data_IF_186636471742
#
_entry.id   IF_186636471742
#
_cell.length_a   1.000
_cell.length_b   1.000
_cell.length_c   1.000
_cell.angle_alpha   90.00
_cell.angle_beta   90.00
_cell.angle_gamma   90.00
#
_symmetry.space_group_name_H-M   'P 1'
#
loop_
_entity.id
_entity.type
_entity.pdbx_description
1 polymer ?
#
# COMPACT_ATOMS: atom_id res chain seq x y z
N UNK A 1 25.50 -17.39 -3.05
CA UNK A 1 24.85 -17.61 -2.12
C UNK A 1 23.84 -18.67 -1.97
N UNK A 2 23.23 -19.40 -1.69
CA UNK A 2 22.24 -20.08 -1.78
C UNK A 2 21.61 -19.69 0.14
N UNK A 3 20.63 -19.18 0.25
CA UNK A 3 20.21 -18.47 1.17
C UNK A 3 19.58 -19.74 1.70
N UNK A 4 19.89 -20.27 3.19
CA UNK A 4 19.26 -21.25 3.38
C UNK A 4 18.03 -21.21 4.03
N UNK A 5 17.56 -22.18 3.42
CA UNK A 5 15.74 -22.09 2.85
C UNK A 5 15.02 -21.84 4.51
N UNK A 6 15.47 -22.50 5.78
CA UNK A 6 14.94 -22.25 6.81
C UNK A 6 15.10 -21.20 8.07
N UNK A 7 16.45 -20.58 7.55
CA UNK A 7 16.85 -19.40 8.29
C UNK A 7 15.91 -18.20 8.21
N UNK A 8 15.50 -18.26 7.01
CA UNK A 8 14.55 -16.47 6.57
C UNK A 8 13.20 -16.74 6.76
N UNK A 9 12.82 -17.57 7.37
CA UNK A 9 11.39 -18.15 7.39
C UNK A 9 10.64 -16.94 8.41
N UNK A 10 11.17 -16.70 9.36
CA UNK A 10 10.74 -16.60 10.60
C UNK A 10 10.09 -14.80 10.78
N UNK A 11 11.52 -13.86 9.92
CA UNK A 11 11.35 -12.64 10.07
C UNK A 11 10.35 -12.34 9.08
N UNK A 12 9.71 -13.11 7.95
CA UNK A 12 9.20 -12.87 7.02
C UNK A 12 7.46 -13.56 7.35
N UNK A 13 7.44 -14.37 7.97
CA UNK A 13 6.25 -14.68 9.13
C UNK A 13 6.07 -13.44 10.28
N UNK A 14 7.32 -12.80 10.55
CA UNK A 14 6.94 -11.62 11.90
C UNK A 14 6.39 -10.73 10.83
N UNK A 15 6.87 -10.18 10.13
CA UNK A 15 6.49 -9.36 8.83
C UNK A 15 4.70 -9.31 8.06
N UNK A 16 4.39 -10.50 7.82
CA UNK A 16 3.08 -10.89 7.63
C UNK A 16 2.24 -10.79 8.71
N UNK A 17 2.34 -11.24 9.47
CA UNK A 17 1.69 -11.08 11.08
C UNK A 17 1.19 -9.24 11.12
N UNK A 18 2.94 -8.33 11.12
CA UNK A 18 2.60 -7.15 11.36
C UNK A 18 1.62 -6.96 10.44
N UNK A 19 1.73 -7.07 9.12
CA UNK A 19 0.87 -6.28 8.37
C UNK A 19 -0.62 -6.77 8.38
N UNK A 20 -0.59 -7.90 8.26
CA UNK A 20 -2.37 -8.11 9.03
C UNK A 20 -3.12 -7.61 9.77
N UNK A 21 -2.06 -7.64 11.00
CA UNK A 21 -2.54 -6.61 11.81
C UNK A 21 -2.83 -5.06 11.68
N UNK A 22 -1.67 -4.58 11.19
CA UNK A 22 -2.31 -3.00 10.62
C UNK A 22 -3.13 -2.91 9.39
N UNK A 23 -3.50 -4.14 8.76
CA UNK A 23 -4.41 -3.56 7.31
C UNK A 23 -5.88 -3.98 8.57
N UNK A 24 -5.70 -4.85 9.13
CA UNK A 24 -7.41 -5.00 9.93
C UNK A 24 -7.52 -3.50 10.94
N UNK A 25 -6.32 -3.37 11.81
CA UNK A 25 -6.76 -2.06 12.47
C UNK A 25 -6.97 -0.76 11.66
N UNK A 26 -6.08 -0.74 10.18
CA UNK A 26 -6.75 0.33 9.33
C UNK A 26 -7.86 0.30 9.27
N UNK A 27 -8.60 -0.26 8.87
CA UNK A 27 -10.05 -0.78 8.43
C UNK A 27 -11.13 -0.60 9.73
N UNK A 28 -10.42 -0.79 10.83
CA UNK A 28 -11.56 -0.52 12.27
C UNK A 28 -10.86 1.24 12.19
N UNK A 29 -10.05 1.67 11.61
CA UNK A 29 -10.20 3.32 11.99
C UNK A 29 -11.08 3.83 11.19
N UNK A 30 -11.51 3.15 9.98
CA UNK A 30 -12.08 3.82 9.10
C UNK A 30 -14.06 4.59 8.92
N UNK A 31 -14.36 3.68 10.05
CA UNK A 31 -15.88 4.80 10.31
C UNK A 31 -15.41 5.78 11.33
N UNK A 32 -14.47 5.65 12.39
CA UNK A 32 -14.09 7.00 12.82
C UNK A 32 -13.87 7.74 12.47
N UNK A 33 -12.91 7.95 10.96
CA UNK A 33 -12.62 8.77 10.19
C UNK A 33 -13.92 9.27 9.49
N UNK A 34 -14.84 8.46 9.00
CA UNK A 34 -16.07 8.59 8.55
C UNK A 34 -16.51 10.01 9.19
N UNK A 35 -16.30 9.96 10.77
CA UNK A 35 -17.48 11.10 11.37
C UNK A 35 -16.41 12.45 11.46
N UNK A 36 -16.15 12.76 10.46
CA UNK A 36 -15.23 13.94 10.36
C UNK A 36 -16.51 15.71 10.24
N UNK A 37 -17.46 15.51 10.02
CA UNK A 37 -18.39 16.58 10.01
C UNK A 37 -19.73 16.63 10.98
N UNK A 38 -19.46 15.37 12.00
CA UNK A 38 -20.41 15.00 13.04
C UNK A 38 -19.89 14.99 14.28
N UNK A 39 -18.31 14.07 14.55
CA UNK A 39 -18.32 14.13 15.60
C UNK A 39 -16.74 14.19 15.67
N UNK A 40 -16.62 15.63 15.41
CA UNK A 40 -14.54 15.33 15.74
C UNK A 40 -13.22 15.08 16.60
N UNK A 41 -13.97 15.05 17.99
CA UNK A 41 -13.87 13.59 19.03
C UNK A 41 -13.02 12.31 18.22
N UNK A 42 -13.96 11.82 17.73
CA UNK A 42 -14.05 10.56 17.22
C UNK A 42 -13.31 10.61 15.83
N UNK A 43 -13.42 11.67 15.05
CA UNK A 43 -12.94 11.72 13.39
C UNK A 43 -11.55 11.96 13.82
N UNK A 44 -10.80 12.32 15.22
CA UNK A 44 -9.44 12.62 15.11
C UNK A 44 -8.69 11.63 16.10
N UNK A 45 -9.44 10.89 16.67
CA UNK A 45 -8.96 9.33 17.28
C UNK A 45 -8.48 8.61 15.98
N UNK A 46 -9.75 8.63 14.58
CA UNK A 46 -9.31 7.29 13.67
C UNK A 46 -8.71 8.01 12.93
N UNK A 47 -8.26 9.34 12.73
CA UNK A 47 -7.32 10.03 12.18
C UNK A 47 -5.67 9.87 12.51
N UNK A 48 -6.00 9.87 13.70
CA UNK A 48 -4.60 9.78 14.42
C UNK A 48 -3.99 8.41 14.45
N UNK A 49 -5.11 7.20 15.02
CA UNK A 49 -4.94 5.56 14.42
C UNK A 49 -4.89 5.52 13.32
N UNK A 50 -5.24 5.95 12.38
CA UNK A 50 -5.22 5.26 11.21
C UNK A 50 -3.87 5.90 10.35
N UNK A 51 -3.61 6.88 10.50
CA UNK A 51 -2.68 8.31 9.60
C UNK A 51 -1.43 6.76 10.22
N UNK A 52 -0.79 5.94 10.97
CA UNK A 52 0.02 5.60 11.90
C UNK A 52 0.14 3.91 11.56
N UNK A 53 -0.65 3.32 11.02
CA UNK A 53 -0.58 2.28 10.21
C UNK A 53 -0.66 2.76 8.88
N UNK A 54 -0.33 3.56 7.97
CA UNK A 54 -0.60 3.12 6.70
C UNK A 54 0.22 2.81 5.87
N UNK A 55 1.47 2.59 6.35
CA UNK A 55 2.38 1.40 5.95
C UNK A 55 2.29 0.16 5.52
N UNK A 56 0.78 -0.78 6.39
CA UNK A 56 0.09 -1.59 6.10
C UNK A 56 0.20 -2.26 4.63
N UNK A 57 -0.38 -1.54 3.64
CA UNK A 57 -0.30 -2.24 2.18
C UNK A 57 1.28 -2.35 1.84
N UNK A 58 2.07 -1.17 1.57
CA UNK A 58 3.48 -1.14 1.24
C UNK A 58 4.20 -2.38 1.88
N UNK A 59 3.81 -2.59 2.75
CA UNK A 59 4.26 -3.80 3.83
C UNK A 59 4.38 -5.31 2.88
N UNK A 60 2.97 -5.25 3.31
CA UNK A 60 2.36 -6.47 1.58
C UNK A 60 3.37 -6.70 0.50
N UNK A 61 3.65 -5.57 0.12
CA UNK A 61 3.93 -5.30 -1.57
C UNK A 61 5.46 -5.68 -1.45
N UNK A 62 6.01 -5.39 0.02
CA UNK A 62 7.65 -5.31 -0.02
C UNK A 62 7.88 -7.09 0.19
N UNK A 63 6.69 -7.59 1.22
CA UNK A 63 6.76 -9.27 1.28
C UNK A 63 6.47 -10.11 0.30
N UNK A 64 5.66 -9.68 -0.36
CA UNK A 64 5.68 -10.09 -2.34
C UNK A 64 6.83 -10.03 -2.78
N UNK A 65 7.42 -9.17 -3.25
CA UNK A 65 9.12 -8.38 -3.54
C UNK A 65 10.11 -9.79 -3.18
N UNK A 66 10.16 -10.05 -1.75
CA UNK A 66 11.00 -10.95 -0.96
C UNK A 66 10.72 -11.83 -1.98
N UNK A 67 9.19 -12.57 -1.34
CA UNK A 67 8.62 -14.19 -1.85
C UNK A 67 8.77 -14.56 -3.58
N UNK A 68 8.85 -13.31 -4.35
CA UNK A 68 8.89 -13.77 -5.69
C UNK A 68 9.87 -13.36 -6.48
N UNK A 69 11.05 -12.30 -5.89
CA UNK A 69 12.10 -12.65 -6.63
C UNK A 69 13.47 -13.75 -5.98
N UNK A 70 13.68 -14.36 -6.57
CA UNK A 70 13.67 -14.44 -8.21
C UNK A 70 12.57 -15.40 -8.81
N UNK A 71 12.29 -15.25 -9.68
CA UNK A 71 11.08 -15.89 -10.18
C UNK A 71 11.55 -17.71 -10.49
N UNK A 72 11.40 -18.51 -10.25
CA UNK A 72 11.46 -20.02 -10.73
C UNK A 72 10.88 -20.59 -11.98
N UNK A 73 10.21 -20.11 -12.02
CA UNK A 73 9.46 -20.60 -13.16
C UNK A 73 9.02 -20.01 -14.41
N UNK A 74 8.45 -20.38 -16.05
CA UNK A 74 8.30 -19.74 -16.96
C UNK A 74 6.94 -18.98 -16.46
N UNK A 75 7.54 -17.57 -17.64
CA UNK A 75 5.93 -16.52 -17.05
C UNK A 75 4.72 -17.05 -17.40
N UNK A 76 4.18 -18.08 -18.21
CA UNK A 76 2.60 -18.65 -18.32
C UNK A 76 2.46 -19.49 -16.84
N UNK A 77 3.87 -20.19 -16.82
CA UNK A 77 3.47 -20.94 -15.36
C UNK A 77 3.08 -20.23 -14.11
N UNK A 78 3.85 -19.22 -13.80
CA UNK A 78 4.34 -18.13 -13.10
C UNK A 78 2.25 -17.33 -13.42
N UNK A 79 2.37 -17.11 -14.00
CA UNK A 79 1.02 -16.22 -14.08
C UNK A 79 -0.57 -17.34 -13.43
N UNK A 80 -0.42 -18.75 -14.16
CA UNK A 80 -1.08 -19.57 -14.05
C UNK A 80 -1.41 -20.00 -12.51
N UNK A 81 -0.57 -19.74 -11.73
CA UNK A 81 0.01 -20.47 -10.10
C UNK A 81 -0.14 -19.12 -9.53
N UNK A 82 -0.04 -17.79 -9.73
CA UNK A 82 -0.13 -16.75 -9.18
C UNK A 82 -1.51 -15.97 -9.19
N UNK A 83 -1.46 -15.89 -10.28
CA UNK A 83 -2.68 -15.16 -10.50
C UNK A 83 -3.96 -15.98 -10.28
N UNK A 84 -4.36 -17.19 -10.58
CA UNK A 84 -5.34 -17.92 -10.33
C UNK A 84 -5.47 -18.28 -8.46
N UNK A 85 -4.32 -18.23 -7.67
CA UNK A 85 -4.76 -18.01 -6.62
C UNK A 85 -5.24 -16.71 -5.95
N UNK A 86 -5.38 -15.59 -6.63
CA UNK A 86 -6.13 -14.69 -6.41
C UNK A 86 -7.68 -14.27 -6.98
N UNK A 87 -7.28 -14.75 -8.27
CA UNK A 87 -8.62 -14.58 -8.94
C UNK A 87 -9.50 -15.44 -8.40
N UNK A 88 -9.63 -16.53 -7.36
CA UNK A 88 -10.78 -17.35 -7.08
C UNK A 88 -11.16 -16.54 -5.42
N UNK A 89 -9.93 -16.25 -5.05
CA UNK A 89 -11.05 -15.66 -3.53
C UNK A 89 -11.17 -13.97 -3.83
N UNK A 90 -10.60 -13.55 -5.35
CA UNK A 90 -11.71 -12.11 -5.54
C UNK A 90 -12.96 -12.70 -5.97
N UNK A 91 -13.16 -13.24 -7.07
CA UNK A 91 -14.28 -13.31 -7.35
C UNK A 91 -15.49 -14.29 -6.31
N UNK A 92 -14.87 -14.60 -5.42
CA UNK A 92 -15.51 -15.39 -4.38
C UNK A 92 -16.21 -14.03 -3.28
N UNK A 93 -15.08 -13.55 -3.27
CA UNK A 93 -15.41 -12.32 -2.11
C UNK A 93 -16.48 -11.39 -2.97
N UNK A 94 -15.93 -11.33 -3.98
CA UNK A 94 -16.74 -10.45 -4.88
C UNK A 94 -17.96 -10.14 -5.17
N UNK A 95 -18.54 -11.78 -4.54
CA UNK A 95 -19.83 -11.82 -4.47
C UNK A 95 -20.58 -11.68 -2.93
N UNK A 96 -19.44 -12.78 -2.49
CA UNK A 96 -20.16 -12.55 -0.95
C UNK A 96 -20.31 -11.61 0.17
N UNK A 97 -19.39 -10.73 -0.20
CA UNK A 97 -19.50 -9.36 0.26
C UNK A 97 -20.99 -8.16 0.19
N UNK A 98 -21.27 -8.19 -0.80
CA UNK A 98 -22.36 -7.36 -1.08
C UNK A 98 -23.74 -8.37 -0.31
N UNK A 99 -23.91 -9.68 -0.54
CA UNK A 99 -24.70 -10.54 0.49
C UNK A 99 -24.81 -10.21 1.91
N UNK A 100 -23.36 -10.41 2.14
CA UNK A 100 -22.99 -9.93 4.04
C UNK A 100 -23.43 -8.77 4.32
N UNK A 101 -22.71 -7.44 3.57
CA UNK A 101 -23.58 -6.10 3.46
C UNK A 101 -25.14 -6.23 3.92
N UNK A 102 -25.56 -6.53 2.84
CA UNK A 102 -27.10 -6.39 2.87
C UNK A 102 -27.97 -7.22 4.08
N UNK A 103 -27.48 -8.70 4.53
CA UNK A 103 -28.14 -9.30 5.35
C UNK A 103 -27.59 -8.27 6.63
N UNK A 104 -26.36 -7.83 6.94
CA UNK A 104 -26.04 -7.03 7.77
C UNK A 104 -26.75 -5.90 8.01
N UNK A 105 -26.87 -4.79 7.31
CA UNK A 105 -27.45 -3.25 7.61
C UNK A 105 -29.09 -3.58 7.36
N UNK A 106 -29.47 -4.62 6.61
CA UNK A 106 -30.67 -4.77 6.85
C UNK A 106 -32.05 -5.57 7.79
N UNK A 107 -30.91 -6.40 8.43
CA UNK A 107 -31.61 -7.69 9.68
C UNK A 107 -30.54 -8.02 10.86
N UNK A 108 -29.23 -6.77 10.93
CA UNK A 108 -28.83 -7.57 12.02
C UNK A 108 -27.85 -6.29 12.94
N UNK A 109 -27.83 -4.89 12.33
CA UNK A 109 -27.70 -4.04 13.31
C UNK A 109 -28.39 -2.48 12.02
N UNK A 110 -28.38 -1.55 12.82
CA UNK A 110 -28.59 -0.12 12.27
C UNK A 110 -27.04 0.56 12.31
N UNK A 111 -26.97 1.21 10.92
CA UNK A 111 -26.07 1.79 10.87
C UNK A 111 -25.94 3.23 11.23
N UNK A 112 -24.92 3.90 11.85
CA UNK A 112 -25.17 5.86 12.08
C UNK A 112 -24.06 6.33 11.51
N UNK A 113 -23.56 5.52 10.36
CA UNK A 113 -21.99 5.99 9.33
C UNK A 113 -22.64 6.57 8.13
N UNK A 114 -22.47 8.25 8.09
CA UNK A 114 -22.45 9.21 7.56
C UNK A 114 -22.70 8.44 5.97
N UNK A 115 -20.96 7.71 5.88
CA UNK A 115 -21.15 7.60 4.22
C UNK A 115 -21.74 6.44 4.05
N UNK A 116 -22.45 5.41 4.57
CA UNK A 116 -23.54 4.53 3.87
C UNK A 116 -24.66 4.77 3.79
N UNK A 117 -24.93 4.90 2.26
CA UNK A 117 -26.31 4.97 1.96
C UNK A 117 -26.96 3.61 1.83
N UNK A 118 -28.06 3.97 2.60
CA UNK A 118 -28.91 2.62 2.28
C UNK A 118 -29.49 2.18 1.08
N UNK A 119 -29.69 3.01 0.46
CA UNK A 119 -30.71 2.51 -0.83
C UNK A 119 -29.46 2.04 -1.62
N UNK A 120 -28.36 2.28 -1.68
CA UNK A 120 -27.39 1.01 -2.09
C UNK A 120 -26.92 -0.58 -1.58
N UNK A 121 -28.34 -0.89 -0.56
CA UNK A 121 -28.34 -2.19 0.11
C UNK A 121 -29.19 -2.71 0.04
N UNK A 122 -30.19 -2.88 -1.20
CA UNK A 122 -31.29 -2.91 -1.51
C UNK A 122 -31.26 -4.54 -1.98
N UNK A 123 -31.94 -5.60 -1.82
CA UNK A 123 -32.13 -6.86 -2.85
C UNK A 123 -31.35 -6.74 -4.28
N UNK A 124 -32.62 -5.69 -4.76
CA UNK A 124 -32.14 -5.35 -6.35
C UNK A 124 -31.00 -5.27 -6.59
N UNK A 125 -30.58 -4.15 -5.81
CA UNK A 125 -29.21 -3.42 -5.93
C UNK A 125 -27.95 -4.74 -5.79
N UNK A 126 -28.15 -5.70 -4.55
CA UNK A 126 -27.43 -6.77 -4.09
C UNK A 126 -27.18 -7.49 -5.56
N UNK A 127 -28.41 -7.74 -6.32
CA UNK A 127 -28.26 -8.90 -7.19
C UNK A 127 -27.77 -8.07 -8.08
N UNK A 128 -27.79 -7.05 -8.22
CA UNK A 128 -26.86 -5.92 -9.55
C UNK A 128 -25.35 -6.02 -9.48
N UNK A 129 -25.31 -5.72 -7.72
CA UNK A 129 -23.48 -5.84 -7.51
C UNK A 129 -22.65 -7.36 -8.28
N UNK A 130 -23.69 -8.29 -7.92
CA UNK A 130 -22.99 -9.72 -8.10
C UNK A 130 -22.92 -10.37 -9.64
N UNK A 131 -23.36 -9.77 -10.17
CA UNK A 131 -23.25 -10.09 -11.39
C UNK A 131 -22.88 -9.01 -12.32
N UNK A 132 -22.84 -7.92 -11.96
CA UNK A 132 -22.07 -6.80 -12.29
C UNK A 132 -20.43 -6.50 -11.55
N UNK A 133 -20.37 -7.69 -11.06
CA UNK A 133 -18.98 -7.46 -9.85
C UNK A 133 -17.39 -6.95 -10.80
N UNK A 134 -17.63 -7.97 -11.75
CA UNK A 134 -16.21 -7.06 -12.28
C UNK A 134 -16.30 -6.21 -13.28
N UNK A 135 -17.28 -5.59 -13.34
CA UNK A 135 -17.63 -3.46 -13.86
C UNK A 135 -17.86 -3.04 -13.25
N UNK A 136 -18.27 -3.11 -11.55
CA UNK A 136 -18.42 -2.27 -11.08
C UNK A 136 -17.78 -2.24 -9.52
N UNK A 137 -16.88 -1.67 -9.11
CA UNK A 137 -16.44 -1.90 -7.63
C UNK A 137 -17.26 -0.79 -6.63
N UNK A 138 -17.91 -1.11 -6.09
CA UNK A 138 -18.85 -0.88 -4.69
C UNK A 138 -18.31 -0.90 -3.38
N UNK A 139 -18.38 0.17 -2.47
CA UNK A 139 -18.11 0.36 -1.40
C UNK A 139 -18.23 -0.87 -0.37
N UNK A 140 -18.75 -2.14 -0.48
CA UNK A 140 -19.19 -3.09 -0.37
C UNK A 140 -17.67 -3.96 -0.53
N UNK A 141 -17.03 -3.54 -1.77
CA UNK A 141 -16.03 -4.26 -2.22
C UNK A 141 -14.46 -4.00 -1.92
N UNK A 142 -14.78 -2.35 -1.55
CA UNK A 142 -13.84 -1.81 -1.56
C UNK A 142 -12.53 -2.39 -1.11
N UNK A 143 -12.38 -3.03 0.01
CA UNK A 143 -11.27 -3.67 0.41
C UNK A 143 -10.40 -4.55 -0.50
N UNK A 144 -11.49 -5.11 -1.71
CA UNK A 144 -10.67 -6.19 -2.45
C UNK A 144 -9.90 -5.42 -3.69
N UNK A 145 -9.53 -3.96 -3.79
CA UNK A 145 -8.63 -3.15 -4.54
C UNK A 145 -7.54 -3.61 -4.70
N UNK A 146 -6.93 -4.09 -3.15
CA UNK A 146 -5.82 -5.02 -3.39
C UNK A 146 -5.53 -5.93 -3.82
N UNK A 147 -6.65 -6.89 -4.15
CA UNK A 147 -6.30 -7.97 -4.99
C UNK A 147 -6.29 -7.56 -6.80
N UNK A 148 -7.01 -6.77 -6.90
CA UNK A 148 -7.00 -6.07 -8.16
C UNK A 148 -5.75 -5.27 -8.80
N UNK A 149 -4.58 -4.67 -7.86
CA UNK A 149 -3.93 -3.77 -7.86
C UNK A 149 -2.40 -5.23 -7.42
N UNK A 150 -3.01 -6.27 -6.94
CA UNK A 150 -1.44 -7.67 -6.42
C UNK A 150 -1.72 -7.78 -8.12
N UNK A 151 -3.00 -8.14 -8.86
CA UNK A 151 -2.78 -8.85 -10.32
C UNK A 151 -2.05 -8.55 -11.10
N UNK A 152 -2.08 -6.73 -11.52
CA UNK A 152 -1.44 -6.07 -11.85
C UNK A 152 0.02 -6.46 -11.61
N UNK A 153 0.52 -5.72 -10.24
CA UNK A 153 2.18 -6.20 -9.88
C UNK A 153 2.64 -7.97 -10.35
N UNK A 154 1.52 -8.65 -10.30
CA UNK A 154 2.22 -9.83 -11.13
C UNK A 154 2.22 -10.20 -12.49
N UNK A 155 1.64 -9.56 -12.94
CA UNK A 155 1.77 -9.48 -14.61
C UNK A 155 3.41 -8.89 -14.94
N UNK A 156 3.64 -7.68 -14.34
CA UNK A 156 4.78 -6.83 -14.31
C UNK A 156 6.39 -7.93 -13.52
N UNK A 157 6.28 -8.64 -12.78
CA UNK A 157 6.94 -9.30 -11.77
C UNK A 157 7.74 -9.96 -12.67
N UNK A 158 7.27 -10.76 -13.32
CA UNK A 158 8.15 -11.77 -14.76
C UNK A 158 9.01 -11.13 -15.52
N UNK A 159 8.84 -9.58 -15.93
CA UNK A 159 9.42 -8.48 -16.50
C UNK A 159 10.97 -8.51 -15.47
N UNK A 160 10.33 -8.01 -14.70
CA UNK A 160 11.88 -6.86 -13.70
C UNK A 160 12.17 -8.25 -13.22
N UNK A 161 11.48 -9.18 -13.32
CA UNK A 161 12.88 -10.55 -12.60
C UNK A 161 13.81 -10.48 -13.85
N UNK A 162 13.09 -10.59 -15.65
CA UNK A 162 14.53 -10.55 -16.27
C UNK A 162 15.41 -9.77 -16.08
N UNK A 163 15.14 -8.14 -15.93
CA UNK A 163 15.73 -7.50 -15.84
C UNK A 163 16.70 -7.41 -14.89
N UNK A 164 16.19 -8.06 -13.22
CA UNK A 164 16.95 -7.96 -11.93
C UNK A 164 18.19 -8.92 -12.08
N UNK A 165 18.25 -9.96 -13.26
CA UNK A 165 18.98 -10.68 -13.46
C UNK A 165 20.67 -10.30 -13.98
N UNK A 166 20.45 -9.38 -14.62
CA UNK A 166 21.24 -8.35 -15.28
C UNK A 166 21.80 -7.24 -15.02
N UNK A 167 20.88 -6.79 -14.21
CA UNK A 167 21.01 -5.43 -13.26
C UNK A 167 22.07 -5.09 -12.45
N UNK A 168 22.82 -4.22 -12.58
CA UNK A 168 23.86 -4.22 -11.61
C UNK A 168 23.27 -3.30 -9.99
N UNK A 169 24.14 -3.41 -9.04
CA UNK A 169 23.68 -2.77 -8.34
C UNK A 169 23.25 -1.27 -7.98
N UNK A 170 24.07 -0.72 -9.29
CA UNK A 170 24.20 0.63 -9.68
C UNK A 170 22.50 1.08 -10.65
N UNK A 171 22.06 0.34 -11.18
CA UNK A 171 21.05 -0.04 -12.57
C UNK A 171 19.54 0.20 -11.29
N UNK A 172 20.03 -0.95 -10.23
CA UNK A 172 18.87 -0.87 -9.28
C UNK A 172 18.35 0.28 -8.18
N UNK A 173 19.93 0.79 -7.83
CA UNK A 173 19.95 2.13 -7.25
C UNK A 173 19.15 3.16 -8.24
N UNK A 174 19.72 3.41 -8.97
CA UNK A 174 18.98 4.84 -10.62
C UNK A 174 17.32 3.97 -10.83
N UNK A 175 16.86 3.15 -10.72
CA UNK A 175 15.65 3.08 -10.76
C UNK A 175 14.77 3.38 -9.38
N UNK A 176 15.27 2.67 -8.34
CA UNK A 176 15.22 3.27 -6.83
C UNK A 176 15.02 4.93 -6.70
N UNK A 177 16.25 5.52 -7.10
CA UNK A 177 16.22 7.08 -7.01
C UNK A 177 14.89 7.73 -7.97
N UNK A 178 15.07 6.99 -9.14
CA UNK A 178 13.78 8.10 -10.07
C UNK A 178 12.42 7.37 -9.72
N UNK A 179 12.28 6.17 -9.05
CA UNK A 179 10.88 5.79 -8.39
C UNK A 179 10.60 6.78 -6.96
N UNK A 180 11.43 7.27 -5.96
CA UNK A 180 11.64 7.64 -5.31
C UNK A 180 11.28 9.53 -4.95
N UNK A 181 11.74 10.18 -6.30
CA UNK A 181 11.34 10.77 -7.11
C UNK A 181 10.10 11.05 -7.25
N UNK A 182 9.58 10.24 -7.95
CA UNK A 182 7.82 9.59 -8.11
C UNK A 182 6.91 9.89 -6.74
N UNK A 183 7.90 9.56 -5.58
CA UNK A 183 6.78 9.84 -4.45
C UNK A 183 6.73 11.05 -4.06
N UNK A 184 6.79 11.90 -4.23
CA UNK A 184 7.23 13.51 -4.32
C UNK A 184 5.79 14.46 -5.02
N UNK A 185 5.56 13.26 -5.85
CA UNK A 185 4.49 13.84 -7.32
C UNK A 185 3.12 14.12 -6.63
N UNK A 186 2.52 13.85 -5.74
CA UNK A 186 0.86 13.74 -5.31
C UNK A 186 1.35 15.39 -4.56
N UNK A 187 2.37 15.68 -3.71
CA UNK A 187 2.43 16.75 -3.52
C UNK A 187 3.38 18.04 -4.51
N UNK A 188 3.93 17.55 -5.39
CA UNK A 188 3.76 18.79 -6.10
C UNK A 188 2.77 19.22 -7.58
N UNK A 189 1.63 17.89 -7.59
CA UNK A 189 1.14 18.38 -7.89
C UNK A 189 0.19 19.20 -7.51
N UNK A 190 0.01 19.02 -6.17
CA UNK A 190 -0.69 19.88 -5.11
C UNK A 190 -0.67 21.28 -5.16
N UNK A 191 0.71 21.26 -4.71
CA UNK A 191 1.67 22.92 -4.74
C UNK A 191 1.26 23.96 -6.05
N UNK A 192 1.64 22.53 -7.71
CA UNK A 192 1.94 23.80 -8.53
C UNK A 192 1.11 24.75 -9.31
N UNK A 193 -0.28 24.93 -8.80
CA UNK A 193 -1.44 25.60 -8.66
C UNK A 193 -1.19 26.64 -8.48
N UNK A 194 -0.77 26.81 -7.23
CA UNK A 194 0.19 27.94 -6.33
C UNK A 194 1.24 28.82 -6.80
N UNK A 195 1.97 27.83 -7.61
CA UNK A 195 3.24 28.51 -7.86
C UNK A 195 3.15 28.71 -10.04
N UNK A 196 2.27 28.82 -10.46
CA UNK A 196 1.42 29.71 -11.43
C UNK A 196 1.83 28.12 -12.85
N UNK A 197 1.61 26.87 -12.61
CA UNK A 197 1.70 25.91 -13.35
C UNK A 197 0.18 25.07 -13.11
N UNK A 198 -0.63 25.52 -13.96
CA UNK A 198 -1.49 25.03 -13.85
C UNK A 198 -1.44 24.40 -15.35
N UNK A 199 -2.31 23.74 -15.98
CA UNK A 199 -2.53 23.50 -17.43
C UNK A 199 -3.45 24.28 -18.18
N UNK A 200 -2.96 24.48 -19.47
CA UNK A 200 -3.60 25.51 -19.87
C UNK A 200 -4.32 25.06 -21.39
N UNK A 201 -4.58 23.20 -21.10
CA UNK A 201 -5.17 22.52 -22.32
C UNK A 201 -5.78 21.60 -21.91
N UNK A 202 -7.13 21.55 -21.79
CA UNK A 202 -8.18 20.32 -21.40
C UNK A 202 -7.23 19.70 -20.09
N UNK A 203 -7.60 18.65 -19.85
CA UNK A 203 -7.34 18.18 -18.64
C UNK A 203 -5.87 17.88 -18.49
N UNK A 204 -5.04 18.71 -19.16
CA UNK A 204 -3.22 18.60 -19.03
C UNK A 204 -2.84 19.26 -17.84
N UNK A 205 -1.78 18.30 -17.21
CA UNK A 205 -1.40 19.16 -15.55
C UNK A 205 0.30 19.03 -15.81
N UNK A 206 0.89 19.29 -14.82
CA UNK A 206 2.61 19.30 -14.95
C UNK A 206 2.95 18.27 -15.57
N UNK A 207 3.95 17.92 -15.63
CA UNK A 207 5.06 16.85 -16.14
C UNK A 207 4.18 15.45 -16.90
N UNK A 208 3.10 16.20 -18.16
CA UNK A 208 2.20 15.72 -18.70
C UNK A 208 1.57 14.67 -17.98
N UNK A 209 1.18 15.03 -16.91
CA UNK A 209 -0.28 14.32 -15.66
C UNK A 209 -1.69 14.72 -16.74
N UNK A 210 -2.19 13.57 -16.80
CA UNK A 210 -3.62 13.79 -17.28
C UNK A 210 -4.69 13.15 -16.82
N UNK A 211 -5.84 12.59 -17.16
CA UNK A 211 -6.87 11.56 -16.80
C UNK A 211 -6.95 10.46 -16.64
N UNK A 212 -5.90 9.94 -17.78
CA UNK A 212 -5.30 9.10 -17.81
C UNK A 212 -3.96 8.12 -17.93
N UNK A 213 -3.53 8.88 -17.58
CA UNK A 213 -1.65 9.17 -16.93
C UNK A 213 -1.79 10.03 -15.43
N UNK A 214 -2.23 10.08 -14.06
CA UNK A 214 -2.03 10.37 -13.05
C UNK A 214 0.01 10.75 -12.74
N UNK A 215 0.57 9.42 -13.15
CA UNK A 215 1.96 9.84 -12.70
C UNK A 215 2.49 11.04 -14.12
N UNK A 216 2.21 11.14 -15.29
CA UNK A 216 2.19 11.90 -16.11
C UNK A 216 3.52 11.15 -16.56
N UNK A 217 4.90 12.18 -16.53
CA UNK A 217 6.49 11.17 -17.18
C UNK A 217 6.98 9.89 -16.24
N UNK A 218 6.46 10.08 -15.38
CA UNK A 218 6.80 9.21 -14.45
C UNK A 218 5.85 7.25 -14.28
N UNK A 219 5.22 7.55 -15.17
CA UNK A 219 3.85 6.33 -15.04
C UNK A 219 4.17 5.17 -14.96
N UNK A 220 5.34 4.94 -15.63
CA UNK A 220 6.00 3.57 -15.53
C UNK A 220 6.78 3.14 -14.75
N UNK A 221 6.97 3.97 -14.04
CA UNK A 221 8.42 3.79 -13.02
C UNK A 221 7.80 4.01 -11.58
N UNK A 222 6.47 4.33 -11.61
CA UNK A 222 5.95 4.61 -10.29
C UNK A 222 4.93 4.00 -9.64
N UNK A 223 4.54 4.33 -8.20
CA UNK A 223 3.38 3.23 -7.78
C UNK A 223 4.06 2.18 -6.92
N UNK A 224 3.61 0.86 -7.00
CA UNK A 224 3.85 -0.20 -6.02
C UNK A 224 4.85 -0.74 -6.46
N UNK A 225 5.01 -0.67 -7.67
CA UNK A 225 6.44 -1.53 -8.35
C UNK A 225 7.78 -1.20 -7.34
N UNK A 226 7.93 -0.01 -6.99
CA UNK A 226 9.18 0.61 -6.79
C UNK A 226 9.30 -0.23 -5.27
N UNK A 227 8.12 -0.44 -4.44
CA UNK A 227 8.23 -1.12 -3.08
C UNK A 227 8.61 -2.77 -3.27
N UNK A 228 8.45 -3.18 -4.79
CA UNK A 228 9.22 -4.97 -4.78
C UNK A 228 10.43 -4.59 -5.17
N UNK A 229 11.20 -4.06 -6.11
CA UNK A 229 12.21 -3.84 -5.89
C UNK A 229 13.19 -3.36 -5.00
N UNK A 230 12.67 -2.62 -4.42
CA UNK A 230 12.83 -1.89 -2.82
C UNK A 230 13.62 -3.39 -1.60
N UNK A 231 12.30 -3.86 -1.76
CA UNK A 231 12.68 -5.17 -1.05
C UNK A 231 12.92 -6.15 -1.46
N UNK A 232 13.37 -6.31 -3.21
CA UNK A 232 14.80 -7.18 -3.17
C UNK A 232 15.79 -6.63 -3.68
N UNK A 233 15.76 -5.24 -3.43
CA UNK A 233 17.69 -4.56 -2.91
C UNK A 233 17.58 -4.83 -1.73
N UNK A 234 16.68 -4.91 -0.74
CA UNK A 234 17.01 -4.86 0.57
C UNK A 234 17.68 -5.89 1.16
N UNK A 235 17.29 -7.26 0.44
CA UNK A 235 17.66 -8.59 0.70
C UNK A 235 18.80 -9.17 -0.17
N UNK A 236 19.06 -8.63 -1.15
CA UNK A 236 20.24 -8.91 -1.89
C UNK A 236 21.66 -7.75 -1.60
N UNK A 237 21.14 -6.90 -0.58
CA UNK A 237 22.23 -5.84 -0.44
C UNK A 237 21.56 -5.41 1.07
N UNK A 238 21.75 -6.25 1.78
CA UNK A 238 21.41 -6.15 2.94
C UNK A 238 22.25 -5.17 3.83
N UNK A 239 21.35 -3.83 4.44
CA UNK A 239 21.65 -2.94 5.76
C UNK A 239 22.85 -3.00 6.46
N UNK A 240 23.69 -3.25 6.87
CA UNK A 240 24.80 -3.59 7.59
C UNK A 240 24.29 -2.76 9.16
N UNK A 241 23.39 -2.41 9.43
CA UNK A 241 23.22 -1.68 10.09
C UNK A 241 22.92 -2.42 11.52
N UNK A 242 23.59 -1.54 12.83
CA UNK A 242 23.17 -2.02 13.75
C UNK A 242 21.92 -1.56 14.28
N UNK A 243 21.33 -2.45 15.48
CA UNK A 243 19.96 -2.32 16.17
C UNK A 243 19.90 -1.02 16.44
N UNK A 244 21.01 -0.07 17.17
CA UNK A 244 20.72 1.45 17.83
C UNK A 244 20.68 2.26 16.48
N UNK A 245 21.53 1.72 15.40
CA UNK A 245 21.49 3.05 14.35
C UNK A 245 20.47 2.44 13.77
N UNK A 246 19.58 1.91 13.52
CA UNK A 246 18.23 1.34 13.01
C UNK A 246 17.36 2.26 13.55
N UNK A 247 17.28 2.27 15.10
CA UNK A 247 16.23 2.69 15.86
C UNK A 247 16.62 4.74 15.25
N UNK A 248 17.82 4.87 15.53
CA UNK A 248 18.27 6.32 15.31
C UNK A 248 17.82 6.96 14.06
N UNK A 249 17.80 6.15 13.29
CA UNK A 249 17.13 6.91 11.66
C UNK A 249 15.57 6.18 12.15
N UNK A 250 15.28 4.88 11.96
CA UNK A 250 14.17 4.82 11.98
C UNK A 250 13.11 5.16 12.89
N UNK A 251 13.49 5.87 14.04
CA UNK A 251 12.25 6.49 14.49
C UNK A 251 11.55 7.83 13.95
N UNK A 252 12.90 8.56 13.92
CA UNK A 252 12.51 10.12 13.23
C UNK A 252 12.17 9.92 12.05
N UNK A 253 11.92 9.33 11.19
CA UNK A 253 11.68 9.19 10.11
C UNK A 253 10.18 8.86 10.00
N UNK A 254 10.21 7.43 10.91
CA UNK A 254 8.58 6.64 10.76
C UNK A 254 7.85 8.01 11.48
N UNK A 255 7.94 8.72 12.64
CA UNK A 255 7.61 10.20 13.29
C UNK A 255 7.39 11.07 11.88
N UNK A 256 7.91 11.77 11.26
CA UNK A 256 7.81 12.56 10.15
C UNK A 256 7.03 12.00 9.56
N UNK A 257 6.83 10.89 8.95
CA UNK A 257 6.07 10.00 8.01
C UNK A 257 4.87 10.52 8.09
N UNK A 258 4.94 9.97 10.11
CA UNK A 258 3.39 10.20 10.11
C UNK A 258 2.81 11.30 10.41
N UNK A 259 3.69 12.41 10.65
CA UNK A 259 3.45 14.09 11.52
C UNK A 259 2.48 14.52 9.97
N UNK A 260 3.45 13.81 8.59
CA UNK A 260 2.85 14.54 7.38
C UNK A 260 1.79 13.91 7.20
N UNK A 261 1.28 12.49 7.20
CA UNK A 261 0.55 12.06 7.35
C UNK A 261 -0.99 12.56 8.25
N UNK A 262 -1.06 12.69 9.01
CA UNK A 262 -2.21 12.98 10.13
C UNK A 262 -2.20 14.31 9.85
N UNK A 263 -0.95 15.44 10.17
CA UNK A 263 -0.93 16.79 9.95
C UNK A 263 -1.49 16.87 8.45
N UNK A 264 -0.89 16.38 7.93
CA UNK A 264 -1.61 16.60 6.49
C UNK A 264 -3.23 16.29 6.19
N UNK A 265 -3.78 15.21 6.36
CA UNK A 265 -5.12 14.66 6.59
C UNK A 265 -6.03 15.55 7.30
N UNK A 266 -5.99 16.28 8.31
CA UNK A 266 -6.08 17.28 9.11
C UNK A 266 -6.58 18.35 8.42
N UNK A 267 -5.21 19.43 7.82
CA UNK A 267 -5.07 20.50 7.63
C UNK A 267 -5.73 20.51 5.82
N UNK A 268 -6.51 18.86 5.34
CA UNK A 268 -6.47 19.07 3.60
C UNK A 268 -8.22 18.79 4.36
N UNK A 269 -8.57 18.40 5.37
CA UNK A 269 -9.96 18.43 5.98
C UNK A 269 -10.31 19.81 6.23
N UNK A 270 -9.72 20.65 6.74
CA UNK A 270 -9.85 21.65 6.85
C UNK A 270 -10.57 23.04 5.87
N UNK A 271 -9.10 22.62 5.05
CA UNK A 271 -9.31 23.61 3.80
C UNK A 271 -10.19 22.96 2.87
N UNK A 272 -10.43 21.95 2.61
CA UNK A 272 -10.90 21.35 1.22
C UNK A 272 -12.30 20.59 1.85
N UNK A 273 -12.57 20.73 2.66
CA UNK A 273 -13.76 19.92 3.56
C UNK A 273 -14.68 19.01 2.20
N UNK A 274 -14.40 17.35 2.75
CA UNK A 274 -15.11 16.40 2.15
C UNK A 274 -14.78 16.40 0.21
N UNK A 275 -13.46 17.05 0.21
CA UNK A 275 -13.19 16.57 -1.26
C UNK A 275 -11.90 15.33 -1.23
N UNK A 276 -12.59 14.39 -1.13
CA UNK A 276 -11.81 13.12 -1.13
C UNK A 276 -10.25 13.01 -1.71
N UNK A 277 -10.15 13.63 -2.91
CA UNK A 277 -9.25 13.53 -3.77
C UNK A 277 -8.24 14.12 -3.38
N UNK A 278 -8.11 15.65 -2.68
CA UNK A 278 -7.41 16.29 -1.84
C UNK A 278 -7.13 15.18 -0.61
N UNK A 279 -8.00 14.58 0.52
CA UNK A 279 -7.46 14.13 1.54
C UNK A 279 -6.98 12.72 1.54
N UNK A 280 -6.98 12.12 -0.08
CA UNK A 280 -6.21 11.55 0.11
C UNK A 280 -4.83 11.18 -0.22
N UNK A 281 -4.55 12.52 -0.86
CA UNK A 281 -3.30 12.59 -1.33
C UNK A 281 -1.89 12.38 -0.25
N UNK A 282 -2.12 12.48 1.07
CA UNK A 282 -1.31 12.42 2.30
C UNK A 282 -1.44 10.96 2.65
N UNK A 283 -2.51 10.41 2.21
CA UNK A 283 -2.84 8.92 2.45
C UNK A 283 -2.74 7.74 1.44
N UNK A 284 -1.86 8.40 0.30
CA UNK A 284 -1.93 7.69 -0.77
C UNK A 284 -0.30 6.69 -0.50
N UNK A 285 -0.55 5.47 -0.67
CA UNK A 285 0.71 4.63 -0.70
C UNK A 285 1.66 4.94 -1.38
N UNK A 286 1.58 5.35 -2.39
CA UNK A 286 2.85 6.18 -3.24
C UNK A 286 3.31 7.45 -2.74
N UNK A 287 2.75 7.60 -1.69
CA UNK A 287 3.62 9.35 -1.09
C UNK A 287 4.49 8.55 -0.15
N UNK A 288 5.50 10.26 -0.49
CA UNK A 288 6.61 9.82 0.14
C UNK A 288 6.48 9.80 1.78
N UNK A 289 5.97 10.13 2.80
CA UNK A 289 5.25 10.23 3.51
C UNK A 289 4.73 8.47 4.18
N UNK A 290 4.42 8.08 3.40
CA UNK A 290 3.62 6.52 3.25
C UNK A 290 5.29 5.92 3.53
N UNK A 291 6.43 6.42 2.60
CA UNK A 291 7.35 5.44 2.55
C UNK A 291 8.17 5.82 2.99
N UNK A 292 8.37 6.91 4.21
CA UNK A 292 8.92 6.94 5.30
C UNK A 292 8.64 6.21 6.73
N UNK A 293 7.32 6.16 6.17
CA UNK A 293 6.56 5.15 7.46
C UNK A 293 6.87 3.44 7.39
N UNK A 294 7.08 2.88 5.95
CA UNK A 294 6.94 1.99 5.88
C UNK A 294 8.99 1.40 5.57
N UNK A 295 9.67 2.08 5.46
CA UNK A 295 10.43 1.62 5.13
C UNK A 295 11.51 1.12 6.43
N UNK A 296 11.22 1.78 7.20
CA UNK A 296 12.16 1.63 8.90
C UNK A 296 11.44 0.50 9.56
N UNK A 297 9.90 0.39 9.22
CA UNK A 297 9.18 -0.74 10.00
C UNK A 297 10.43 -2.22 8.77
N UNK A 298 10.30 -2.38 7.77
CA UNK A 298 10.72 -3.41 7.03
C UNK A 298 12.03 -3.77 7.57
N UNK A 299 12.88 -2.18 7.54
CA UNK A 299 14.24 -2.29 7.85
C UNK A 299 14.82 -3.25 9.58
N UNK A 300 13.57 -2.66 10.58
CA UNK A 300 13.68 -2.94 11.80
C UNK A 300 13.49 -4.96 11.72
N UNK A 301 12.01 -5.12 11.08
CA UNK A 301 11.65 -6.26 11.17
C UNK A 301 12.52 -7.22 10.62
N UNK A 302 13.56 -6.91 10.03
CA UNK A 302 14.90 -7.45 8.67
C UNK A 302 16.05 -7.63 9.66
N UNK A 303 16.21 -6.54 10.88
CA UNK A 303 17.56 -6.22 11.65
C UNK A 303 17.36 -7.31 12.49
N UNK A 304 15.71 -7.58 13.30
CA UNK A 304 15.84 -8.18 14.92
C UNK A 304 16.05 -9.53 14.18
N UNK A 305 15.85 -9.94 13.11
CA UNK A 305 16.18 -11.43 12.69
C UNK A 305 17.48 -11.91 12.63
N UNK A 306 18.26 -10.72 12.18
CA UNK A 306 19.53 -11.11 11.76
C UNK A 306 20.44 -10.87 12.91
N UNK A 307 20.11 -10.05 13.88
CA UNK A 307 20.80 -10.58 15.04
C UNK A 307 20.25 -11.36 16.24
N UNK A 308 19.28 -11.93 16.02
CA UNK A 308 18.89 -13.21 16.46
C UNK A 308 19.89 -14.01 15.91
N UNK A 309 19.78 -14.71 14.71
CA UNK A 309 20.63 -15.52 13.96
C UNK A 309 22.21 -15.59 14.56
N UNK A 310 22.52 -14.16 14.32
CA UNK A 310 24.25 -14.21 15.35
C UNK A 310 24.41 -14.41 16.00
N UNK A 311 23.33 -14.58 17.50
CA UNK A 311 23.25 -14.89 18.76
C UNK A 311 23.19 -16.01 19.07
N UNK A 312 22.26 -16.80 18.09
CA UNK A 312 23.02 -18.19 18.16
C UNK A 312 23.90 -18.98 17.59
N UNK A 313 24.20 -18.25 16.59
CA UNK A 313 25.64 -18.85 15.97
C UNK A 313 26.65 -18.90 17.09
N UNK A 314 26.63 -17.43 17.83
CA UNK A 314 28.08 -17.32 18.55
C UNK A 314 27.37 -17.84 20.04
N UNK A 315 26.77 -18.54 20.44
CA UNK A 315 26.44 -19.76 21.28
C UNK A 315 26.22 -21.30 21.32
N UNK A 316 26.67 -21.28 19.79
CA UNK A 316 26.68 -22.58 19.05
C UNK A 316 28.36 -23.07 19.42
N UNK A 317 29.16 -22.35 19.07
CA UNK A 317 30.46 -21.80 19.41
C UNK A 317 30.90 -21.84 20.57
#
# INVERSE_FOLDING_TARGET
MEINKRENIGWIDLLRVTACFLVVFAHCCDPFVARFDTDRPTFLQGCALGSAVRCCVPLFVMMTGVLLFPVRNGMSEFYKKRIGRIVVPLIFWSVMLPVLYFIYLNYITTTDNPTIDMSAFTLEMTITKIWTFIFNFNYDTTPLWYLYMLVGLYFIIPIFHAWLERATRKDIKLFLSIWGISLFLPYIKMAAPALGYIGNWGNMDILGVCDWNAFGSFYYVSGFIGYLILAHYLVKYPLQWSWRKTLAIGIPMFVTGYAITFGGYLIMQEYFPGNYAYLEIVWLFGGINVFMMTFPVFVCIQTVSYTHLRAHETAAN
#
